data_IF_311738728362
#
_entry.id   IF_311738728362
#
_cell.length_a   1.000
_cell.length_b   1.000
_cell.length_c   1.000
_cell.angle_alpha   90.00
_cell.angle_beta   90.00
_cell.angle_gamma   90.00
#
_symmetry.space_group_name_H-M   'P 1'
#
loop_
_entity.id
_entity.type
_entity.pdbx_description
1 polymer ?
#
# COMPACT_ATOMS: atom_id res chain seq x y z
N UNK A 1 -27.62 40.13 -49.30
CA UNK A 1 -27.78 40.29 -48.08
C UNK A 1 -27.29 38.67 -47.31
N UNK A 2 -27.60 37.41 -47.58
CA UNK A 2 -27.31 36.08 -47.30
C UNK A 2 -26.31 35.79 -47.01
N UNK A 3 -25.36 35.98 -48.09
CA UNK A 3 -24.09 35.24 -48.58
C UNK A 3 -22.97 35.90 -47.14
N UNK A 4 -22.75 37.00 -46.48
CA UNK A 4 -21.94 37.73 -45.38
C UNK A 4 -22.02 37.51 -44.58
N UNK A 5 -23.60 36.66 -43.94
CA UNK A 5 -24.03 36.08 -43.05
C UNK A 5 -22.96 35.06 -43.02
N UNK A 6 -23.62 34.05 -43.66
CA UNK A 6 -22.98 32.75 -43.73
C UNK A 6 -21.37 32.57 -43.86
N UNK A 7 -20.57 33.78 -44.44
CA UNK A 7 -19.08 33.50 -44.32
C UNK A 7 -18.65 33.93 -43.02
N UNK A 8 -19.66 35.07 -42.00
CA UNK A 8 -19.37 35.08 -40.86
C UNK A 8 -19.58 33.96 -40.04
N UNK A 9 -20.66 33.29 -40.16
CA UNK A 9 -20.52 32.28 -39.21
C UNK A 9 -19.52 31.24 -39.47
N UNK A 10 -19.29 30.54 -40.41
CA UNK A 10 -18.24 29.88 -40.95
C UNK A 10 -17.15 30.29 -40.57
N UNK A 11 -16.91 31.86 -40.44
CA UNK A 11 -15.38 32.29 -39.61
C UNK A 11 -15.50 32.14 -38.38
N UNK A 12 -16.58 32.06 -37.54
CA UNK A 12 -16.71 32.19 -35.95
C UNK A 12 -16.74 30.19 -35.58
N UNK A 13 -17.13 29.63 -36.86
CA UNK A 13 -17.11 28.00 -36.52
C UNK A 13 -16.20 27.80 -36.16
N UNK A 14 -15.00 28.03 -37.20
CA UNK A 14 -13.93 27.65 -37.34
C UNK A 14 -13.08 28.18 -36.07
N UNK A 15 -12.93 29.68 -35.85
CA UNK A 15 -12.34 29.83 -34.60
C UNK A 15 -12.73 29.51 -33.26
N UNK A 16 -14.43 28.64 -33.41
CA UNK A 16 -14.18 27.78 -31.80
C UNK A 16 -13.91 26.72 -32.16
N UNK A 17 -13.75 25.84 -33.39
CA UNK A 17 -13.38 25.10 -33.58
C UNK A 17 -11.50 25.18 -32.86
N UNK A 18 -10.91 26.42 -32.95
CA UNK A 18 -9.60 26.10 -33.10
C UNK A 18 -9.39 26.71 -31.45
N UNK A 19 -10.19 27.28 -30.78
CA UNK A 19 -9.80 26.90 -29.49
C UNK A 19 -10.54 25.95 -28.94
N UNK A 20 -11.66 25.02 -29.01
CA UNK A 20 -11.88 23.75 -28.55
C UNK A 20 -10.50 22.86 -29.01
N UNK A 21 -10.04 22.78 -30.40
CA UNK A 21 -8.55 22.39 -30.71
C UNK A 21 -7.36 22.39 -29.43
N UNK A 22 -6.94 23.71 -29.22
CA UNK A 22 -5.87 24.19 -28.25
C UNK A 22 -6.45 23.91 -26.97
N UNK A 23 -7.02 23.91 -26.30
CA UNK A 23 -7.95 23.66 -24.93
C UNK A 23 -7.52 22.07 -25.18
N UNK A 24 -8.26 21.11 -25.93
CA UNK A 24 -7.71 19.60 -25.35
C UNK A 24 -6.63 19.51 -25.82
N UNK A 25 -5.84 19.96 -26.85
CA UNK A 25 -3.73 19.93 -26.49
C UNK A 25 -3.40 20.41 -25.15
N UNK A 26 -3.84 21.42 -24.42
CA UNK A 26 -3.58 21.82 -23.37
C UNK A 26 -3.89 20.23 -22.00
N UNK A 27 -5.29 20.23 -21.97
CA UNK A 27 -5.66 19.53 -21.45
C UNK A 27 -4.51 18.15 -21.19
N UNK A 28 -4.25 17.54 -22.62
CA UNK A 28 -3.84 16.01 -22.67
C UNK A 28 -2.10 16.70 -22.26
N UNK A 29 -1.95 17.34 -22.93
CA UNK A 29 -0.35 17.86 -22.57
C UNK A 29 0.09 17.95 -20.49
N UNK A 30 -1.24 19.07 -19.95
CA UNK A 30 -0.90 19.23 -18.59
C UNK A 30 -1.38 17.65 -17.95
N UNK A 31 -2.32 17.23 -18.58
CA UNK A 31 -3.05 16.22 -17.68
C UNK A 31 -1.67 14.83 -17.85
N UNK A 32 -1.02 14.49 -19.16
CA UNK A 32 0.09 13.77 -19.18
C UNK A 32 1.00 13.80 -18.33
N UNK A 33 1.49 15.24 -18.24
CA UNK A 33 2.75 15.68 -17.52
C UNK A 33 2.25 15.83 -15.94
N UNK A 34 1.44 15.88 -15.70
CA UNK A 34 1.11 15.91 -14.32
C UNK A 34 0.44 14.27 -14.03
N UNK A 35 0.19 13.59 -14.92
CA UNK A 35 0.29 12.19 -14.42
C UNK A 35 1.42 11.82 -14.20
N UNK A 36 2.71 11.55 -15.23
CA UNK A 36 3.93 11.28 -15.11
C UNK A 36 4.78 11.58 -13.56
N UNK A 37 4.29 12.63 -13.44
CA UNK A 37 4.99 13.31 -12.63
C UNK A 37 4.23 12.77 -11.13
N UNK A 38 3.42 12.71 -11.00
CA UNK A 38 2.28 11.80 -10.07
C UNK A 38 2.60 10.11 -9.51
N UNK A 39 2.76 9.56 -10.69
CA UNK A 39 3.21 8.39 -11.09
C UNK A 39 4.84 7.94 -10.47
N UNK A 40 5.98 9.02 -11.04
CA UNK A 40 7.01 8.49 -11.11
C UNK A 40 7.21 9.18 -9.44
N UNK A 41 6.73 9.82 -8.97
CA UNK A 41 7.04 10.34 -7.74
C UNK A 41 6.15 8.77 -6.39
N UNK A 42 5.10 8.21 -6.75
CA UNK A 42 4.42 7.39 -6.42
C UNK A 42 5.29 5.99 -6.47
N UNK A 43 6.26 6.03 -7.69
CA UNK A 43 7.16 4.76 -7.72
C UNK A 43 8.54 4.69 -7.19
N UNK A 44 8.88 5.96 -6.81
CA UNK A 44 9.89 6.88 -6.16
C UNK A 44 9.43 6.21 -4.51
N UNK A 45 8.23 6.48 -4.23
CA UNK A 45 7.79 6.20 -2.75
C UNK A 45 7.83 4.96 -2.24
N UNK A 46 7.10 3.80 -3.57
CA UNK A 46 7.12 2.42 -3.16
C UNK A 46 8.30 1.89 -2.99
N UNK A 47 9.57 2.43 -3.80
CA UNK A 47 10.76 1.45 -4.06
C UNK A 47 11.72 1.95 -2.84
N UNK A 48 11.55 3.25 -2.17
CA UNK A 48 12.09 3.80 -1.01
C UNK A 48 11.76 2.82 0.46
N UNK A 49 10.15 2.47 0.26
CA UNK A 49 9.12 1.37 1.46
C UNK A 49 10.34 0.07 1.05
N UNK A 50 10.19 -0.47 -0.23
CA UNK A 50 10.62 -1.90 -0.17
C UNK A 50 12.21 -1.37 0.06
N UNK A 51 13.05 -0.54 0.36
CA UNK A 51 14.34 -0.57 0.29
C UNK A 51 14.42 -0.43 2.13
N UNK A 52 13.38 0.12 2.30
CA UNK A 52 13.47 0.39 3.82
C UNK A 52 12.61 -0.86 4.31
N UNK A 53 12.07 -1.61 3.86
CA UNK A 53 11.53 -2.97 4.43
C UNK A 53 12.51 -4.37 4.03
N UNK A 54 13.50 -4.11 2.93
CA UNK A 54 14.34 -4.69 2.88
C UNK A 54 15.50 -4.68 3.99
N UNK A 55 15.68 -3.46 4.13
CA UNK A 55 16.96 -3.07 5.33
C UNK A 55 16.47 -3.33 6.94
N UNK A 56 15.39 -3.45 6.95
CA UNK A 56 14.83 -4.00 8.26
C UNK A 56 15.13 -5.32 8.24
N UNK A 57 14.36 -6.25 7.29
CA UNK A 57 14.66 -7.61 7.08
C UNK A 57 16.13 -8.08 6.83
N UNK A 58 16.80 -7.06 6.53
CA UNK A 58 18.40 -7.42 6.43
C UNK A 58 18.92 -6.96 8.13
N UNK A 59 18.65 -5.84 8.49
CA UNK A 59 19.14 -5.76 9.91
C UNK A 59 18.79 -6.36 10.76
N UNK A 60 17.62 -7.62 10.77
CA UNK A 60 17.73 -8.44 11.67
C UNK A 60 18.20 -9.80 11.27
N UNK A 61 18.15 -9.65 9.74
CA UNK A 61 18.98 -10.72 9.07
C UNK A 61 17.95 -11.71 9.29
N UNK A 62 18.47 -13.08 8.29
CA UNK A 62 17.75 -13.95 7.49
C UNK A 62 17.11 -15.36 8.84
N UNK A 63 18.14 -15.34 9.57
CA UNK A 63 18.13 -15.66 11.07
C UNK A 63 16.60 -15.39 11.87
N UNK A 64 16.14 -14.23 12.14
CA UNK A 64 15.16 -13.91 12.50
C UNK A 64 14.27 -14.47 12.24
N UNK A 65 14.34 -13.84 10.99
CA UNK A 65 12.96 -14.12 9.78
C UNK A 65 12.66 -15.79 9.92
N UNK A 66 13.24 -16.51 9.80
CA UNK A 66 13.46 -18.03 10.09
C UNK A 66 13.01 -18.17 11.10
N UNK A 67 13.28 -17.73 12.62
CA UNK A 67 13.09 -18.21 13.54
C UNK A 67 11.46 -17.80 13.79
N UNK A 68 11.29 -16.35 13.69
CA UNK A 68 9.63 -16.09 13.13
C UNK A 68 9.15 -17.14 12.56
N UNK A 69 9.04 -17.71 11.60
CA UNK A 69 8.19 -18.27 10.89
C UNK A 69 8.20 -19.58 11.08
N UNK A 70 9.03 -20.13 12.41
CA UNK A 70 9.29 -21.82 12.88
C UNK A 70 8.29 -21.06 14.21
N UNK A 71 8.36 -20.25 15.12
CA UNK A 71 7.00 -19.86 16.05
C UNK A 71 6.29 -20.02 15.21
N UNK A 72 5.94 -18.73 14.24
CA UNK A 72 4.14 -19.45 13.68
C UNK A 72 3.47 -20.34 13.55
N UNK A 73 4.87 -21.22 12.44
CA UNK A 73 4.23 -22.39 11.91
C UNK A 73 4.12 -23.84 13.47
N UNK A 74 4.79 -23.73 14.42
CA UNK A 74 4.76 -24.56 15.88
C UNK A 74 3.50 -23.98 16.69
N UNK A 75 3.24 -22.69 16.27
CA UNK A 75 1.73 -22.27 17.18
C UNK A 75 0.72 -21.29 16.64
N UNK A 76 -0.01 -22.15 17.15
CA UNK A 76 -1.87 -21.25 16.90
C UNK A 76 -1.68 -20.16 17.89
N UNK A 77 -1.07 -19.00 17.26
CA UNK A 77 -1.55 -17.84 17.81
C UNK A 77 -2.64 -17.41 18.25
N UNK A 78 -3.80 -17.72 17.43
CA UNK A 78 -5.74 -17.54 17.72
C UNK A 78 -6.17 -18.12 18.79
N UNK A 79 -5.82 -19.72 18.77
CA UNK A 79 -6.13 -20.36 20.35
C UNK A 79 -5.10 -19.63 21.41
N UNK A 80 -4.01 -19.70 21.16
CA UNK A 80 -3.40 -19.12 22.18
C UNK A 80 -3.80 -17.47 22.70
N UNK A 81 -3.79 -17.08 21.97
CA UNK A 81 -4.80 -15.56 22.70
C UNK A 81 -6.15 -15.74 23.01
N UNK A 82 -6.73 -16.72 22.49
CA UNK A 82 -8.05 -16.96 23.57
C UNK A 82 -7.99 -17.47 24.82
N UNK A 83 -7.11 -17.29 25.57
CA UNK A 83 -6.32 -18.16 26.69
C UNK A 83 -6.81 -16.61 27.43
N UNK A 84 -6.76 -15.16 26.65
CA UNK A 84 -6.28 -13.82 27.55
C UNK A 84 -7.78 -13.37 27.68
N UNK A 85 -8.64 -14.20 26.96
CA UNK A 85 -9.97 -13.87 27.20
C UNK A 85 -10.71 -14.34 28.43
N UNK A 86 -10.04 -15.53 29.11
CA UNK A 86 -10.37 -16.25 30.38
C UNK A 86 -10.30 -15.45 31.63
N UNK A 87 -11.12 -14.98 32.39
CA UNK A 87 -10.96 -13.98 33.42
C UNK A 87 -9.83 -14.88 34.63
N UNK A 88 -8.65 -13.76 34.94
CA UNK A 88 -7.70 -13.99 36.14
C UNK A 88 -6.73 -14.43 34.75
N UNK A 89 -6.65 -14.29 33.33
CA UNK A 89 -5.32 -14.57 32.95
C UNK A 89 -4.93 -13.06 32.40
N UNK A 90 -5.22 -11.90 32.38
CA UNK A 90 -4.93 -10.52 32.50
C UNK A 90 -4.18 -10.25 33.83
N UNK A 91 -2.95 -9.92 33.63
CA UNK A 91 -1.71 -8.93 34.41
C UNK A 91 -2.39 -7.54 34.17
N UNK A 92 -1.53 -6.91 35.31
CA UNK A 92 -1.12 -5.48 34.93
C UNK A 92 0.48 -5.65 35.21
N UNK A 93 1.24 -5.16 34.00
CA UNK A 93 2.79 -4.74 33.82
C UNK A 93 2.83 -3.51 33.16
N UNK A 94 3.54 -2.83 34.09
CA UNK A 94 3.90 -1.24 33.54
C UNK A 94 2.98 -0.15 33.03
N UNK A 95 1.69 -0.26 33.95
CA UNK A 95 0.12 0.27 33.67
C UNK A 95 -0.62 -0.08 32.52
N UNK A 96 -0.08 -1.47 31.74
CA UNK A 96 -0.69 -2.05 30.48
C UNK A 96 -1.35 -3.42 30.93
N UNK A 97 -2.63 -3.91 30.45
CA UNK A 97 -2.95 -5.23 30.22
C UNK A 97 -2.09 -5.73 29.71
N UNK A 98 -1.82 -6.85 29.95
CA UNK A 98 -0.56 -8.16 29.81
C UNK A 98 -1.18 -9.17 29.70
N UNK A 99 -1.13 -10.60 29.04
CA UNK A 99 -1.44 -11.80 29.07
C UNK A 99 -0.42 -12.48 29.01
N UNK A 100 -0.37 -13.34 29.73
CA UNK A 100 0.72 -14.61 29.37
C UNK A 100 0.30 -15.65 28.19
N UNK A 101 0.79 -15.53 26.97
CA UNK A 101 0.38 -16.78 26.52
C UNK A 101 1.90 -17.71 26.05
N UNK A 102 1.88 -18.91 26.69
CA UNK A 102 2.86 -19.83 25.99
C UNK A 102 2.74 -20.10 24.78
N UNK A 103 4.13 -20.09 23.92
CA UNK A 103 4.25 -20.07 22.87
C UNK A 103 5.36 -21.21 23.19
N UNK A 104 5.78 -22.33 22.03
CA UNK A 104 6.17 -23.24 21.79
C UNK A 104 7.65 -23.12 20.68
N UNK A 105 8.44 -23.18 21.59
CA UNK A 105 10.22 -22.35 21.21
C UNK A 105 10.83 -23.52 20.04
N UNK A 106 9.98 -24.71 19.68
CA UNK A 106 10.49 -25.64 19.43
C UNK A 106 9.54 -26.96 18.52
N UNK A 107 10.44 -27.85 17.70
CA UNK A 107 9.03 -28.15 16.43
C UNK A 107 8.16 -29.10 17.49
N UNK A 108 7.19 -29.48 17.36
CA UNK A 108 6.30 -30.73 17.99
C UNK A 108 7.59 -31.83 17.17
N UNK A 109 7.44 -32.58 18.42
CA UNK A 109 7.85 -34.29 18.39
C UNK A 109 6.90 -34.75 16.69
N UNK A 110 7.67 -35.29 15.96
CA UNK A 110 7.22 -36.63 14.63
C UNK A 110 6.31 -36.90 15.66
N UNK A 111 4.84 -37.55 15.76
CA UNK A 111 3.89 -38.68 16.15
C UNK A 111 5.42 -40.28 15.88
N UNK A 112 5.86 -40.97 16.62
CA UNK A 112 6.31 -41.91 16.33
C UNK A 112 5.39 -42.92 16.08
N UNK A 113 5.47 -43.82 14.69
CA UNK A 113 4.90 -44.72 14.22
C UNK A 113 4.18 -45.97 15.19
#
# INVERSE_FOLDING_TARGET
MGQALAQRVRGGERRAGYRAAAALVLAVSFGAGAGWFLADRSAEARVARVAENVRIAFREGPETAQAWRDLMAWNDLKAALAICAVPGEVLMQGGRRACRVPLWVARPPTAQP
#
